data_IF_414901414651
#
_entry.id   IF_414901414651
#
_cell.length_a   1.000
_cell.length_b   1.000
_cell.length_c   1.000
_cell.angle_alpha   90.00
_cell.angle_beta   90.00
_cell.angle_gamma   90.00
#
_symmetry.space_group_name_H-M   'P 1'
#
loop_
_entity.id
_entity.type
_entity.pdbx_description
1 polymer ?
#
# COMPACT_ATOMS: atom_id res chain seq x y z
N UNK A 1 8.76 -2.96 -38.29
CA UNK A 1 9.54 -2.03 -37.19
C UNK A 1 9.12 -2.15 -35.79
N UNK A 2 10.03 -2.32 -34.71
CA UNK A 2 9.53 -2.92 -33.45
C UNK A 2 8.38 -1.88 -33.12
N UNK A 3 7.45 -2.47 -32.40
CA UNK A 3 6.35 -1.98 -32.39
C UNK A 3 6.56 -0.44 -30.64
N UNK A 4 5.69 0.10 -31.09
CA UNK A 4 5.99 1.50 -29.71
C UNK A 4 5.44 0.95 -28.36
N UNK A 5 6.62 0.66 -27.69
CA UNK A 5 6.04 0.19 -25.82
C UNK A 5 5.31 1.18 -25.29
N UNK A 6 4.05 0.75 -24.61
CA UNK A 6 3.33 1.08 -23.88
C UNK A 6 4.32 0.61 -22.58
N UNK A 7 4.49 1.66 -21.49
CA UNK A 7 4.52 1.84 -20.26
C UNK A 7 3.83 1.50 -18.76
N UNK A 8 3.65 1.20 -18.18
CA UNK A 8 2.68 0.49 -17.26
C UNK A 8 3.59 0.99 -16.16
N UNK A 9 3.21 1.49 -14.56
CA UNK A 9 3.94 1.58 -13.66
C UNK A 9 2.79 1.18 -12.80
N UNK A 10 3.22 0.22 -11.74
CA UNK A 10 2.25 -0.10 -11.09
C UNK A 10 3.07 0.44 -9.19
N UNK A 11 2.25 1.27 -8.53
CA UNK A 11 2.82 1.99 -7.18
C UNK A 11 2.15 1.39 -6.46
N UNK A 12 2.91 0.52 -5.66
CA UNK A 12 2.03 -1.01 -4.91
C UNK A 12 2.21 -0.20 -3.48
N UNK A 13 1.10 0.15 -2.69
CA UNK A 13 2.03 0.09 -1.07
C UNK A 13 1.79 -1.11 -0.53
N UNK A 14 2.56 -1.39 0.13
CA UNK A 14 3.18 -2.46 0.79
C UNK A 14 3.23 -1.67 3.13
N UNK A 15 2.93 -0.98 3.03
CA UNK A 15 2.42 -0.75 4.50
C UNK A 15 1.77 -1.57 5.37
N UNK A 16 1.75 -1.20 6.85
CA UNK A 16 1.01 -2.26 7.40
C UNK A 16 -0.28 -2.49 7.42
N UNK A 17 -1.10 -1.08 6.96
CA UNK A 17 -1.94 -1.02 7.12
C UNK A 17 -2.86 -2.05 6.00
N UNK A 18 -2.20 -2.39 4.51
CA UNK A 18 -2.16 -3.46 4.14
C UNK A 18 -2.14 -4.94 4.43
N UNK A 19 -1.70 -5.12 5.46
CA UNK A 19 -1.54 -6.38 5.80
C UNK A 19 -3.01 -7.27 5.94
N UNK A 20 -2.67 -8.58 5.60
CA UNK A 20 -3.55 -9.05 6.10
C UNK A 20 -4.40 -9.38 4.37
N UNK A 21 -5.25 -9.47 4.30
CA UNK A 21 -6.56 -9.24 2.95
C UNK A 21 -5.58 -8.13 1.78
N UNK A 22 -5.53 -7.54 2.01
CA UNK A 22 -5.11 -6.06 1.43
C UNK A 22 -3.83 -6.40 0.39
N UNK A 23 -2.77 -6.93 1.20
CA UNK A 23 -1.30 -7.42 0.78
C UNK A 23 -1.50 -8.81 -0.31
N UNK A 24 -2.45 -9.88 0.27
CA UNK A 24 -2.82 -10.58 -0.26
C UNK A 24 -3.62 -10.32 -1.21
N UNK A 25 -4.78 -9.72 -2.06
CA UNK A 25 -5.34 -9.48 -2.67
C UNK A 25 -4.46 -8.56 -4.23
N UNK A 26 -3.51 -7.77 -3.49
CA UNK A 26 -3.06 -7.57 -4.39
C UNK A 26 -1.87 -8.84 -5.24
N UNK A 27 -1.74 -9.37 -4.48
CA UNK A 27 -0.84 -10.28 -5.07
C UNK A 27 -1.48 -11.20 -6.01
N UNK A 28 -2.58 -11.34 -5.66
CA UNK A 28 -3.53 -11.82 -6.66
C UNK A 28 -3.76 -11.55 -7.98
N UNK A 29 -3.71 -9.97 -7.65
CA UNK A 29 -4.05 -8.79 -8.27
C UNK A 29 -3.18 -9.09 -9.62
N UNK A 30 -2.18 -9.17 -9.16
CA UNK A 30 -1.24 -9.00 -10.21
C UNK A 30 -1.16 -9.72 -11.24
N UNK A 31 -1.23 -11.25 -10.52
CA UNK A 31 -1.36 -12.28 -11.12
C UNK A 31 -2.75 -12.45 -11.81
N UNK A 32 -3.28 -11.71 -11.70
CA UNK A 32 -4.71 -11.85 -12.93
C UNK A 32 -4.55 -10.43 -13.66
N UNK A 33 -3.78 -9.52 -13.73
CA UNK A 33 -4.00 -8.52 -14.40
C UNK A 33 -2.67 -8.86 -15.64
N UNK A 34 -1.87 -9.95 -15.18
CA UNK A 34 -0.87 -10.20 -16.42
C UNK A 34 -1.03 -11.54 -17.10
N UNK A 35 -2.39 -12.39 -16.18
CA UNK A 35 -2.85 -13.33 -16.85
C UNK A 35 -3.41 -12.83 -18.17
N UNK A 36 -5.21 -11.45 -17.82
CA UNK A 36 -5.52 -11.23 -18.69
C UNK A 36 -5.24 -10.16 -19.78
N UNK A 37 -3.95 -9.52 -19.55
CA UNK A 37 -3.08 -9.00 -20.11
C UNK A 37 -2.40 -9.80 -21.66
N UNK A 38 -1.89 -11.19 -21.21
CA UNK A 38 -1.56 -11.97 -22.12
C UNK A 38 -2.48 -12.46 -23.45
N UNK A 39 -4.37 -12.72 -22.48
CA UNK A 39 -4.72 -12.94 -23.61
C UNK A 39 -5.04 -11.95 -24.81
N UNK A 40 -4.66 -10.72 -24.58
CA UNK A 40 -4.61 -9.40 -25.57
C UNK A 40 -3.70 -9.46 -26.68
N UNK A 41 -3.28 -10.03 -27.95
CA UNK A 41 -2.15 -9.57 -28.68
C UNK A 41 -1.80 -8.28 -28.85
N UNK A 42 -2.62 -7.24 -28.67
CA UNK A 42 -1.90 -5.84 -29.07
C UNK A 42 -1.64 -5.17 -27.48
N UNK A 43 -1.97 -5.65 -26.11
CA UNK A 43 -1.48 -5.72 -24.92
C UNK A 43 0.28 -6.32 -24.92
N UNK A 44 0.20 -8.01 -24.89
CA UNK A 44 1.27 -8.57 -25.54
C UNK A 44 2.09 -7.75 -26.35
N UNK A 45 2.06 -7.57 -27.40
CA UNK A 45 3.35 -7.03 -28.05
C UNK A 45 3.97 -5.67 -27.55
N UNK A 46 2.91 -4.69 -26.98
CA UNK A 46 2.87 -3.64 -27.03
C UNK A 46 3.26 -2.95 -24.79
N UNK A 47 2.75 -3.80 -24.00
CA UNK A 47 2.78 -3.33 -22.85
C UNK A 47 4.34 -3.74 -22.16
N UNK A 48 4.76 -2.88 -21.38
CA UNK A 48 5.71 -3.59 -20.49
C UNK A 48 5.12 -3.03 -19.33
N UNK A 49 5.53 -3.67 -18.31
CA UNK A 49 5.30 -3.29 -17.23
C UNK A 49 6.28 -3.29 -15.84
N UNK A 50 5.80 -2.24 -14.84
CA UNK A 50 7.20 -2.33 -13.92
C UNK A 50 6.14 -1.85 -12.29
N UNK A 51 6.40 -2.49 -11.43
CA UNK A 51 6.49 -2.61 -9.59
C UNK A 51 7.41 -1.58 -9.49
N UNK A 52 6.59 -0.92 -8.57
CA UNK A 52 7.33 -0.30 -7.60
C UNK A 52 6.71 0.08 -6.32
N UNK A 53 6.90 -1.19 -5.24
CA UNK A 53 6.14 -0.81 -4.30
C UNK A 53 6.79 0.53 -2.99
N UNK A 54 6.03 0.80 -2.06
CA UNK A 54 6.36 1.63 -0.88
C UNK A 54 5.98 1.44 0.30
N UNK A 55 6.70 1.58 1.13
CA UNK A 55 6.13 1.16 2.72
C UNK A 55 7.39 2.08 3.52
N UNK A 56 8.46 1.53 4.79
CA UNK A 56 9.62 2.92 5.18
C UNK A 56 9.92 3.71 4.08
N UNK A 57 10.54 2.32 2.89
CA UNK A 57 11.35 3.02 1.57
C UNK A 57 10.79 2.75 0.11
N UNK A 58 10.76 3.71 -1.11
CA UNK A 58 9.93 2.74 -1.66
C UNK A 58 11.32 2.23 -2.78
N UNK A 59 10.98 0.95 -3.48
CA UNK A 59 11.87 0.25 -4.54
C UNK A 59 11.33 -0.02 -5.63
N UNK A 60 12.05 0.14 -6.59
CA UNK A 60 11.31 -0.46 -8.02
C UNK A 60 12.11 -2.16 -7.92
N UNK A 61 10.77 -2.91 -7.85
CA UNK A 61 11.26 -4.46 -7.71
C UNK A 61 11.45 -5.38 -9.28
N UNK A 62 10.19 -4.55 -9.81
CA UNK A 62 10.94 -4.76 -11.13
C UNK A 62 10.75 -3.63 -12.29
N UNK A 63 12.02 -4.10 -12.82
CA UNK A 63 11.78 -2.70 -14.18
C UNK A 63 10.97 -2.94 -15.33
N UNK A 64 11.25 -1.33 -15.60
CA UNK A 64 10.29 -1.82 -17.18
C UNK A 64 10.45 -3.42 -17.88
N UNK A 65 9.35 -4.04 -17.98
CA UNK A 65 9.64 -5.57 -18.38
C UNK A 65 9.24 -5.82 -19.28
N UNK A 66 8.77 -6.13 -20.66
CA UNK A 66 8.00 -6.84 -21.16
C UNK A 66 7.15 -7.80 -21.01
N UNK A 67 5.67 -7.63 -21.10
CA UNK A 67 4.53 -8.79 -20.75
C UNK A 67 4.97 -9.68 -20.42
N UNK A 68 5.38 -10.66 -21.85
CA UNK A 68 6.28 -11.77 -21.87
C UNK A 68 6.73 -12.30 -21.14
N UNK A 69 7.78 -11.42 -20.83
CA UNK A 69 9.08 -11.99 -19.61
C UNK A 69 8.36 -10.87 -17.91
N UNK A 70 8.14 -11.13 -18.11
CA UNK A 70 7.14 -9.98 -16.94
C UNK A 70 7.02 -11.27 -15.66
N UNK A 71 7.39 -11.14 -14.62
CA UNK A 71 7.18 -12.52 -13.44
C UNK A 71 6.28 -11.55 -12.40
N UNK A 72 5.07 -12.04 -12.08
CA UNK A 72 4.13 -11.18 -10.74
C UNK A 72 5.74 -11.33 -9.60
N UNK A 73 5.95 -10.87 -9.06
CA UNK A 73 6.57 -10.71 -7.60
C UNK A 73 5.37 -11.20 -6.66
N UNK A 74 5.99 -11.35 -4.99
CA UNK A 74 5.14 -11.58 -3.84
C UNK A 74 5.65 -10.62 -3.75
N UNK A 75 4.79 -9.71 -3.21
CA UNK A 75 4.93 -8.69 -2.23
C UNK A 75 4.83 -9.33 -0.84
N UNK A 76 5.36 -8.45 0.39
CA UNK A 76 5.00 -8.49 1.61
C UNK A 76 5.36 -6.92 2.28
N UNK A 77 4.40 -7.15 3.54
CA UNK A 77 4.01 -5.88 4.36
C UNK A 77 5.06 -5.61 4.87
N UNK A 78 5.44 -4.52 5.35
CA UNK A 78 6.78 -3.70 5.54
C UNK A 78 5.96 -2.42 6.76
N UNK A 79 6.86 -1.82 7.49
CA UNK A 79 6.40 -0.55 8.47
C UNK A 79 6.53 0.53 7.75
N UNK A 80 5.62 1.64 7.36
CA UNK A 80 5.28 3.00 7.05
C UNK A 80 5.38 3.22 5.11
N UNK A 81 4.80 4.44 5.00
CA UNK A 81 4.26 4.52 4.20
C UNK A 81 4.82 5.85 3.27
N UNK A 82 6.01 5.25 2.62
CA UNK A 82 7.18 6.33 2.45
C UNK A 82 6.20 6.92 0.89
N UNK A 83 5.48 7.52 0.85
CA UNK A 83 4.60 8.10 -0.59
C UNK A 83 5.27 8.89 -1.45
N UNK A 84 5.74 9.86 -0.90
CA UNK A 84 6.84 11.03 -1.25
C UNK A 84 7.98 9.81 -2.31
N UNK A 85 9.00 9.36 -1.33
CA UNK A 85 9.56 8.43 -2.07
C UNK A 85 9.45 7.57 -3.08
N UNK A 86 8.30 7.18 -3.23
CA UNK A 86 7.59 6.35 -4.34
C UNK A 86 7.61 7.10 -5.59
N UNK A 87 6.83 8.31 -5.13
CA UNK A 87 6.44 9.37 -6.16
C UNK A 87 8.26 9.89 -7.15
N UNK A 88 8.99 9.98 -6.25
CA UNK A 88 10.01 10.58 -6.71
C UNK A 88 11.22 9.36 -7.48
N UNK A 89 11.03 8.14 -7.18
CA UNK A 89 11.68 6.91 -7.31
C UNK A 89 10.44 6.73 -9.15
N UNK A 90 9.24 6.95 -8.90
CA UNK A 90 8.64 7.06 -10.64
C UNK A 90 9.19 7.90 -11.06
N UNK A 91 9.63 8.82 -10.85
CA UNK A 91 9.81 10.19 -11.58
C UNK A 91 10.93 9.63 -12.55
N UNK A 92 12.32 9.17 -11.54
CA UNK A 92 13.59 8.44 -11.33
C UNK A 92 13.39 7.25 -11.95
N UNK A 93 13.13 6.66 -12.47
CA UNK A 93 12.52 5.40 -13.06
C UNK A 93 11.84 5.51 -14.53
N UNK A 94 11.11 6.50 -15.01
CA UNK A 94 10.52 7.03 -16.23
C UNK A 94 11.59 7.51 -16.89
N UNK A 95 12.54 8.64 -16.04
CA UNK A 95 13.81 9.23 -16.63
C UNK A 95 14.38 8.15 -17.34
N UNK A 96 14.78 7.15 -16.38
CA UNK A 96 15.76 6.03 -16.59
C UNK A 96 15.64 5.41 -17.89
N UNK A 97 14.03 4.60 -17.96
CA UNK A 97 13.29 3.92 -18.84
C UNK A 97 12.46 3.89 -20.04
N UNK A 98 11.89 5.21 -19.97
CA UNK A 98 11.08 5.54 -21.23
C UNK A 98 12.14 6.03 -22.35
N UNK A 99 11.84 5.98 -23.37
CA UNK A 99 12.58 6.35 -24.69
C UNK A 99 11.78 7.23 -25.08
N UNK A 100 12.32 8.57 -25.04
CA UNK A 100 12.02 9.82 -25.97
C UNK A 100 11.97 9.36 -27.55
N UNK A 101 10.93 10.32 -27.86
CA UNK A 101 10.97 10.21 -29.45
C UNK A 101 12.08 11.46 -29.33
N UNK A 102 12.91 10.79 -30.87
CA UNK A 102 13.95 11.95 -31.26
C UNK A 102 13.12 12.26 -32.60
N UNK A 103 14.07 12.78 -33.59
CA UNK A 103 13.56 13.13 -35.20
C UNK A 103 13.85 12.18 -35.77
N UNK A 104 14.47 11.27 -35.47
CA UNK A 104 15.14 9.55 -36.58
C UNK A 104 14.54 8.29 -35.46
N UNK A 105 13.90 8.26 -34.69
CA UNK A 105 13.16 7.62 -34.03
C UNK A 105 11.53 7.87 -33.12
N UNK A 106 11.08 7.24 -33.19
CA UNK A 106 9.94 7.21 -32.32
C UNK A 106 9.85 6.75 -31.13
N UNK A 107 9.74 7.25 -30.13
CA UNK A 107 9.71 6.78 -28.92
C UNK A 107 8.81 6.17 -28.24
N UNK A 108 8.54 6.30 -26.65
CA UNK A 108 7.43 5.33 -26.39
C UNK A 108 6.05 5.79 -25.99
N UNK A 109 5.10 5.47 -25.81
CA UNK A 109 4.16 6.04 -25.72
C UNK A 109 4.03 6.77 -24.29
N UNK A 110 3.19 7.74 -24.00
CA UNK A 110 3.29 7.96 -22.24
C UNK A 110 2.56 6.98 -21.37
N UNK A 111 3.59 6.80 -20.34
CA UNK A 111 3.28 5.62 -19.19
C UNK A 111 1.61 6.12 -19.06
N UNK A 112 0.97 4.92 -18.52
CA UNK A 112 0.03 4.99 -17.47
C UNK A 112 0.68 4.70 -16.09
N UNK A 113 0.21 4.83 -14.95
CA UNK A 113 0.31 4.64 -14.21
C UNK A 113 -0.88 4.70 -12.87
N UNK A 114 -0.91 3.13 -12.20
CA UNK A 114 -1.72 2.76 -11.50
C UNK A 114 -0.68 2.95 -9.60
N UNK A 115 -1.82 3.60 -9.07
CA UNK A 115 -1.02 3.92 -7.64
C UNK A 115 -2.64 3.34 -6.79
N UNK A 116 -2.02 2.62 -5.76
CA UNK A 116 -2.42 1.47 -4.88
C UNK A 116 -2.18 1.73 -3.58
N UNK A 117 -3.10 2.82 -2.42
CA UNK A 117 -2.87 2.78 -0.89
C UNK A 117 -3.88 2.97 -0.43
N UNK A 118 -3.90 2.84 0.95
CA UNK A 118 -5.27 2.39 1.79
C UNK A 118 -4.42 3.29 3.15
N UNK A 119 -2.85 4.02 2.96
CA UNK A 119 -2.88 4.65 3.99
C UNK A 119 -2.76 6.03 4.00
N UNK A 120 -1.81 6.66 4.87
CA UNK A 120 -1.48 8.58 4.94
C UNK A 120 -0.38 8.43 4.75
N UNK A 121 0.13 9.53 3.91
CA UNK A 121 1.91 9.51 4.05
C UNK A 121 2.05 9.80 5.18
N UNK A 122 3.78 9.00 5.26
CA UNK A 122 4.48 9.30 6.51
C UNK A 122 5.96 10.36 5.99
N UNK A 123 6.08 10.71 5.14
CA UNK A 123 6.82 11.29 4.76
C UNK A 123 6.83 12.53 4.00
N UNK A 124 7.82 13.65 3.20
CA UNK A 124 7.22 14.75 2.58
C UNK A 124 6.89 14.59 1.27
N UNK A 125 5.60 14.01 0.62
CA UNK A 125 4.82 14.22 -0.34
C UNK A 125 4.86 15.32 -1.05
N UNK A 126 4.67 16.48 -0.36
CA UNK A 126 4.09 18.10 -1.13
C UNK A 126 4.94 17.72 -2.30
N UNK A 127 6.61 18.46 -1.62
CA UNK A 127 7.43 17.83 -2.32
C UNK A 127 7.84 17.40 -3.51
N UNK A 128 7.41 15.87 -3.12
CA UNK A 128 7.52 14.90 -4.49
C UNK A 128 6.05 15.28 -5.37
N UNK A 129 5.25 15.45 -5.01
CA UNK A 129 4.10 16.16 -6.42
C UNK A 129 4.28 17.28 -6.89
N UNK A 130 5.07 18.30 -6.18
CA UNK A 130 5.28 19.65 -7.12
C UNK A 130 6.52 18.83 -7.89
N UNK A 131 7.74 18.68 -7.37
CA UNK A 131 8.45 17.63 -8.57
C UNK A 131 7.91 17.24 -9.70
N UNK A 132 6.71 16.26 -9.46
CA UNK A 132 6.35 15.57 -10.61
C UNK A 132 5.66 16.17 -11.41
N UNK A 133 4.73 17.96 -10.61
CA UNK A 133 4.41 18.67 -11.84
C UNK A 133 5.34 19.31 -12.90
N UNK A 134 6.08 19.33 -12.76
CA UNK A 134 7.45 20.04 -13.26
C UNK A 134 7.72 20.06 -14.72
N UNK A 135 7.77 21.14 -15.63
CA UNK A 135 7.45 20.95 -17.11
C UNK A 135 8.70 20.10 -17.56
N UNK A 136 9.89 20.29 -16.58
CA UNK A 136 11.10 19.19 -17.10
C UNK A 136 10.91 17.66 -16.61
N UNK A 137 9.99 17.12 -16.23
CA UNK A 137 9.61 15.88 -16.32
C UNK A 137 8.51 14.76 -17.03
N UNK A 138 8.81 13.76 -17.22
CA UNK A 138 8.32 13.01 -18.46
C UNK A 138 6.76 12.82 -18.01
N UNK A 139 6.39 13.37 -19.22
CA UNK A 139 4.62 13.16 -19.36
C UNK A 139 4.41 11.98 -19.66
N UNK A 140 3.05 11.65 -18.09
CA UNK A 140 2.57 10.79 -18.20
C UNK A 140 1.19 10.88 -18.51
N UNK A 141 0.49 9.94 -19.08
CA UNK A 141 -0.32 9.84 -20.03
C UNK A 141 -1.88 10.02 -19.18
N UNK A 142 -1.94 8.94 -17.83
CA UNK A 142 -2.79 9.28 -16.81
C UNK A 142 -1.88 8.64 -15.83
N UNK A 143 -2.33 8.78 -14.50
CA UNK A 143 -1.92 8.57 -13.32
C UNK A 143 -3.91 7.99 -12.53
N UNK A 144 -3.87 6.83 -12.09
CA UNK A 144 -4.77 6.19 -11.77
C UNK A 144 -5.08 5.74 -9.85
N UNK A 145 -5.55 7.10 -9.38
CA UNK A 145 -5.02 6.87 -8.38
C UNK A 145 -6.13 5.87 -7.26
N UNK A 146 -6.05 4.72 -6.75
CA UNK A 146 -6.89 4.08 -6.31
C UNK A 146 -6.77 3.57 -4.68
N UNK A 147 -7.88 4.69 -4.38
CA UNK A 147 -7.52 4.34 -2.48
C UNK A 147 -8.03 3.27 -2.07
N UNK A 148 -7.99 2.84 -1.22
CA UNK A 148 -7.92 1.69 -0.62
C UNK A 148 -8.46 1.51 0.88
N UNK A 149 -9.76 0.93 1.40
CA UNK A 149 -10.20 1.03 2.45
C UNK A 149 -10.85 2.77 2.78
N UNK A 150 -11.55 2.37 4.26
CA UNK A 150 -12.14 3.55 4.87
C UNK A 150 -11.32 4.74 5.29
N UNK A 151 -9.91 4.72 5.91
CA UNK A 151 -9.01 5.31 6.65
C UNK A 151 -8.14 6.89 5.11
N UNK A 152 -8.06 5.96 3.75
CA UNK A 152 -7.56 6.75 2.67
C UNK A 152 -8.27 8.08 2.53
N UNK A 153 -7.20 9.00 2.54
CA UNK A 153 -7.08 10.30 2.14
C UNK A 153 -6.92 10.94 0.85
N UNK A 154 -8.40 10.65 0.36
CA UNK A 154 -8.76 10.98 -1.36
C UNK A 154 -8.02 12.34 -1.65
N UNK A 155 -8.15 13.29 -0.62
CA UNK A 155 -7.80 14.69 -0.70
C UNK A 155 -5.87 14.70 -1.41
N UNK A 156 -4.98 13.96 -0.62
CA UNK A 156 -3.81 13.66 -0.87
C UNK A 156 -3.68 12.89 -2.09
N UNK A 157 -4.40 11.81 -2.47
CA UNK A 157 -4.49 11.24 -3.97
C UNK A 157 -4.77 12.38 -4.74
N UNK A 158 -5.66 13.71 -4.71
CA UNK A 158 -6.07 14.52 -5.73
C UNK A 158 -4.92 15.43 -6.04
N UNK A 159 -4.24 15.56 -4.86
CA UNK A 159 -2.90 16.46 -5.08
C UNK A 159 -1.67 15.30 -6.35
N UNK A 160 -2.17 14.48 -6.45
CA UNK A 160 -1.46 13.98 -7.37
C UNK A 160 -2.01 13.52 -9.35
N UNK A 161 -3.28 13.49 -8.87
CA UNK A 161 -4.07 13.04 -10.42
C UNK A 161 -5.32 13.62 -9.81
N UNK A 162 -6.06 14.33 -10.87
CA UNK A 162 -7.48 13.88 -11.52
C UNK A 162 -8.21 12.90 -10.73
N UNK A 163 -7.80 11.70 -11.08
CA UNK A 163 -8.68 10.46 -11.41
C UNK A 163 -8.20 10.07 -10.68
N UNK A 164 -9.17 9.96 -9.46
CA UNK A 164 -9.30 9.12 -8.17
C UNK A 164 -10.10 8.29 -7.79
N UNK A 165 -9.74 7.29 -7.29
CA UNK A 165 -10.90 6.51 -7.25
C UNK A 165 -10.90 5.77 -5.93
N UNK A 166 -11.96 5.86 -5.50
CA UNK A 166 -12.24 5.10 -3.79
C UNK A 166 -12.67 3.46 -3.76
N UNK A 167 -12.01 2.50 -3.30
CA UNK A 167 -12.65 1.28 -3.18
C UNK A 167 -13.13 0.72 -2.11
N UNK A 168 -15.15 0.85 -1.86
CA UNK A 168 -15.13 0.61 -0.50
C UNK A 168 -15.30 -1.34 -0.63
N UNK A 169 -14.61 -1.57 0.77
CA UNK A 169 -15.05 -3.12 0.98
C UNK A 169 -13.42 -3.68 0.22
N UNK A 170 -12.73 -4.40 1.23
CA UNK A 170 -11.76 -5.34 0.89
C UNK A 170 -12.13 -7.01 0.95
N UNK A 171 -12.88 -6.72 -0.12
CA UNK A 171 -13.38 -8.74 -0.47
C UNK A 171 -12.86 -8.84 -1.80
N UNK A 172 -12.36 -10.25 -2.09
CA UNK A 172 -12.10 -10.77 -2.89
C UNK A 172 -12.19 -10.52 -4.14
N UNK A 173 -13.84 -10.72 -3.89
CA UNK A 173 -14.28 -9.96 -5.40
C UNK A 173 -14.32 -8.89 -5.83
N UNK A 174 -14.38 -7.53 -5.12
CA UNK A 174 -13.91 -6.67 -5.50
C UNK A 174 -12.46 -6.10 -6.21
N UNK A 175 -11.52 -6.41 -5.16
CA UNK A 175 -10.04 -6.63 -5.78
C UNK A 175 -10.06 -7.07 -7.09
N UNK A 176 -10.16 -8.60 -7.48
CA UNK A 176 -10.40 -9.29 -8.77
C UNK A 176 -10.79 -8.37 -10.08
N UNK A 177 -12.35 -7.44 -9.52
CA UNK A 177 -12.97 -7.31 -10.31
C UNK A 177 -12.04 -5.69 -10.71
N UNK A 178 -11.25 -5.01 -10.04
CA UNK A 178 -10.38 -3.92 -10.09
C UNK A 178 -9.06 -4.38 -11.07
N UNK A 179 -8.72 -5.78 -11.37
CA UNK A 179 -7.71 -6.04 -11.33
C UNK A 179 -8.27 -6.13 -13.07
N UNK A 180 -8.73 -6.98 -13.21
CA UNK A 180 -9.85 -6.87 -14.72
C UNK A 180 -10.48 -5.45 -15.23
N UNK A 181 -10.55 -5.06 -14.70
CA UNK A 181 -10.79 -3.30 -15.16
C UNK A 181 -9.66 -2.83 -15.54
N UNK A 182 -8.51 -2.93 -14.59
CA UNK A 182 -6.95 -2.46 -14.50
C UNK A 182 -6.36 -3.07 -16.10
N UNK A 183 -7.15 -4.20 -16.75
CA UNK A 183 -5.85 -5.16 -17.33
C UNK A 183 -7.38 -4.48 -18.92
N UNK A 184 -8.24 -4.16 -18.57
CA UNK A 184 -9.32 -3.65 -19.83
C UNK A 184 -8.76 -2.62 -20.27
N UNK A 185 -8.16 -1.47 -18.95
CA UNK A 185 -8.34 -0.20 -19.52
C UNK A 185 -6.73 -0.13 -19.98
N UNK A 186 -5.51 -1.22 -19.86
CA UNK A 186 -4.45 -1.11 -20.58
C UNK A 186 -4.19 -1.67 -21.94
N UNK A 187 -5.36 -3.08 -22.04
CA UNK A 187 -5.53 -3.36 -23.02
C UNK A 187 -6.47 -2.61 -24.39
N UNK A 188 -7.58 -1.61 -23.61
CA UNK A 188 -7.89 -0.91 -24.82
C UNK A 188 -6.88 0.84 -24.98
N UNK A 189 -5.89 1.42 -24.01
CA UNK A 189 -4.86 2.02 -24.30
C UNK A 189 -3.98 1.43 -25.46
N UNK A 190 -3.39 0.04 -25.51
CA UNK A 190 -2.89 -0.67 -26.56
C UNK A 190 -3.20 -0.86 -27.69
N UNK A 191 -4.34 -0.85 -27.69
CA UNK A 191 -5.54 -1.22 -29.19
C UNK A 191 -5.77 0.17 -29.87
N UNK A 192 -5.79 1.25 -28.71
CA UNK A 192 -5.90 2.97 -30.06
C UNK A 192 -4.56 3.12 -30.14
N UNK A 193 -3.52 3.29 -29.48
CA UNK A 193 -2.35 3.36 -29.74
C UNK A 193 -1.71 2.74 -31.16
N UNK A 194 -2.08 1.58 -31.64
CA UNK A 194 -1.53 0.72 -32.14
C UNK A 194 -1.79 1.17 -33.63
N UNK A 195 -3.51 1.30 -33.56
CA UNK A 195 -4.41 1.41 -34.57
C UNK A 195 -4.35 3.06 -35.17
N UNK A 196 -3.05 3.55 -34.51
CA UNK A 196 -2.63 5.16 -35.22
C UNK A 196 -3.85 6.32 -34.69
N UNK A 197 -4.54 6.03 -34.04
CA UNK A 197 -6.07 7.21 -33.51
C UNK A 197 -5.59 8.09 -32.24
N UNK A 198 -4.20 7.94 -32.25
CA UNK A 198 -3.54 8.58 -31.14
C UNK A 198 -4.06 10.24 -30.22
N UNK A 199 -4.86 10.71 -31.20
CA UNK A 199 -5.58 11.81 -30.90
C UNK A 199 -6.86 11.56 -30.00
N UNK A 200 -7.67 10.66 -30.24
CA UNK A 200 -8.98 10.44 -29.34
C UNK A 200 -8.31 10.00 -27.84
N UNK A 201 -9.08 11.06 -26.87
CA UNK A 201 -8.95 10.61 -25.63
C UNK A 201 -9.03 8.73 -25.63
N UNK A 202 -8.47 8.30 -24.53
CA UNK A 202 -8.61 6.82 -23.89
C UNK A 202 -9.77 6.67 -23.06
N UNK A 203 -10.65 6.05 -23.44
CA UNK A 203 -11.84 5.75 -23.15
C UNK A 203 -12.01 4.34 -22.26
N UNK A 204 -11.95 4.61 -21.15
CA UNK A 204 -11.61 4.03 -19.97
C UNK A 204 -13.05 2.85 -20.27
N UNK A 205 -12.56 1.52 -19.75
CA UNK A 205 -13.77 0.59 -19.55
C UNK A 205 -15.22 1.14 -18.62
N UNK A 206 -16.16 0.56 -18.63
CA UNK A 206 -17.01 0.81 -17.09
C UNK A 206 -16.50 0.60 -16.11
N UNK A 207 -16.73 1.18 -15.02
CA UNK A 207 -15.91 1.06 -13.92
C UNK A 207 -16.91 -0.31 -13.25
N UNK A 208 -16.01 -0.52 -12.42
CA UNK A 208 -16.85 -2.05 -11.69
C UNK A 208 -17.30 -0.91 -10.22
N UNK A 209 -18.80 -1.52 -10.00
CA UNK A 209 -19.55 -1.38 -9.17
C UNK A 209 -18.81 -1.31 -7.39
N UNK A 210 -17.40 -1.65 -7.48
CA UNK A 210 -16.34 -1.93 -6.41
C UNK A 210 -15.28 -0.41 -6.42
N UNK A 211 -15.50 0.30 -8.02
CA UNK A 211 -14.82 1.63 -7.76
C UNK A 211 -15.78 2.52 -7.80
N UNK A 212 -15.83 3.36 -6.60
CA UNK A 212 -16.19 4.85 -7.28
C UNK A 212 -15.42 5.77 -7.73
N UNK A 213 -15.54 6.70 -8.76
CA UNK A 213 -15.37 7.80 -9.04
C UNK A 213 -15.14 8.85 -7.81
N UNK A 214 -14.30 9.30 -7.39
CA UNK A 214 -14.20 10.83 -6.39
C UNK A 214 -14.12 12.04 -7.35
N UNK A 215 -15.22 12.79 -7.59
CA UNK A 215 -15.34 14.09 -8.34
C UNK A 215 -14.07 15.06 -7.73
N UNK A 216 -13.73 16.15 -8.60
CA UNK A 216 -12.77 16.82 -8.04
C UNK A 216 -13.62 18.24 -7.12
N UNK A 217 -13.45 18.30 -6.07
CA UNK A 217 -14.27 19.29 -4.86
C UNK A 217 -15.52 18.45 -4.34
N UNK A 218 -15.48 16.92 -3.96
CA UNK A 218 -16.14 16.60 -3.50
C UNK A 218 -15.48 16.73 -1.86
N UNK A 219 -16.30 16.62 -0.84
CA UNK A 219 -15.84 17.18 0.20
C UNK A 219 -15.21 16.20 0.80
N UNK A 220 -13.89 15.81 1.19
CA UNK A 220 -13.80 14.59 2.11
C UNK A 220 -14.24 14.63 3.38
N UNK A 221 -14.39 13.32 4.43
CA UNK A 221 -14.94 13.30 5.62
C UNK A 221 -13.03 13.13 6.35
N UNK A 222 -12.61 13.89 6.20
CA UNK A 222 -11.89 14.07 6.85
C UNK A 222 -11.83 14.00 8.38
N UNK A 223 -11.71 13.04 9.50
CA UNK A 223 -12.31 12.60 10.45
C UNK A 223 -10.69 12.56 10.91
N UNK A 224 -10.49 13.61 12.13
CA UNK A 224 -8.85 13.78 12.53
C UNK A 224 -8.51 12.66 13.48
N UNK A 225 -9.76 11.41 13.96
CA UNK A 225 -9.16 10.73 14.74
C UNK A 225 -9.27 9.06 13.86
N UNK A 226 -7.84 8.54 13.81
CA UNK A 226 -8.00 6.86 13.03
C UNK A 226 -9.03 6.01 13.20
N UNK A 227 -9.99 5.54 12.39
CA UNK A 227 -10.20 4.86 12.43
C UNK A 227 -10.04 3.58 12.90
N UNK A 228 -8.54 3.11 13.10
CA UNK A 228 -8.13 1.80 13.14
C UNK A 228 -6.51 2.54 13.74
N UNK A 229 -5.99 1.63 14.41
CA UNK A 229 -4.65 1.88 16.06
C UNK A 229 -3.66 0.68 14.93
N UNK A 230 -2.47 0.40 14.70
CA UNK A 230 -1.71 -0.57 14.94
C UNK A 230 -0.89 -0.37 15.56
N UNK A 231 -0.27 -1.51 16.17
CA UNK A 231 0.92 -2.03 17.27
C UNK A 231 1.66 -3.19 16.59
N UNK A 232 2.64 -2.78 17.05
CA UNK A 232 3.49 -3.91 16.19
C UNK A 232 4.19 -4.48 18.09
N UNK A 233 4.22 -5.66 17.65
CA UNK A 233 4.57 -6.97 18.80
C UNK A 233 5.65 -8.01 18.30
N UNK A 234 6.27 -8.86 19.47
CA UNK A 234 6.94 -9.57 19.09
C UNK A 234 6.08 -10.79 19.71
N UNK A 235 6.33 -12.27 19.31
CA UNK A 235 5.93 -13.36 19.95
C UNK A 235 7.01 -14.11 21.00
N UNK A 236 6.35 -13.92 22.08
CA UNK A 236 7.28 -14.47 23.02
C UNK A 236 8.05 -15.72 23.53
N UNK A 237 7.56 -16.64 23.11
CA UNK A 237 7.75 -17.96 21.72
C UNK A 237 8.67 -18.12 21.16
N UNK A 238 8.35 -17.52 19.80
CA UNK A 238 9.33 -17.69 18.86
C UNK A 238 10.30 -16.25 18.59
N UNK A 239 10.21 -15.16 18.77
CA UNK A 239 10.29 -13.62 18.92
C UNK A 239 10.68 -13.21 17.40
N UNK A 240 9.23 -13.64 16.54
CA UNK A 240 9.05 -13.60 15.73
C UNK A 240 7.81 -12.07 15.43
N UNK A 241 7.80 -10.69 14.94
CA UNK A 241 7.16 -9.60 15.06
C UNK A 241 5.96 -10.08 14.18
N UNK A 242 4.71 -9.54 15.11
CA UNK A 242 3.55 -9.27 14.64
C UNK A 242 3.13 -8.03 14.52
N UNK A 243 1.69 -7.70 13.86
CA UNK A 243 0.97 -6.04 13.51
C UNK A 243 -0.42 -7.02 14.95
N UNK A 244 -0.43 -5.81 15.35
CA UNK A 244 -2.09 -5.80 16.37
C UNK A 244 -2.80 -5.16 15.73
N UNK A 245 -3.70 -5.42 15.44
CA UNK A 245 -5.26 -4.27 14.85
C UNK A 245 -6.50 -4.21 14.90
N UNK A 246 -7.11 -2.53 15.19
CA UNK A 246 -7.59 -2.43 16.25
C UNK A 246 -8.59 -1.79 15.71
N UNK A 247 -9.87 -1.41 15.82
CA UNK A 247 -10.90 -0.60 15.05
C UNK A 247 -11.69 0.22 15.96
N UNK A 248 -11.77 1.74 15.40
CA UNK A 248 -12.43 2.59 16.28
C UNK A 248 -13.99 1.87 16.64
N UNK A 249 -14.26 1.83 17.97
CA UNK A 249 -15.77 1.85 18.22
C UNK A 249 -17.03 2.93 18.30
N UNK A 250 -17.21 3.25 17.27
CA UNK A 250 -18.44 4.17 17.68
C UNK A 250 -17.70 5.89 17.37
N UNK A 251 -18.39 6.74 18.83
CA UNK A 251 -17.83 8.30 18.35
C UNK A 251 -17.01 8.11 19.97
N UNK A 252 -16.97 7.16 20.86
CA UNK A 252 -16.84 7.01 22.15
C UNK A 252 -15.20 6.85 22.23
N UNK A 253 -14.15 7.35 21.14
CA UNK A 253 -12.55 6.73 21.22
C UNK A 253 -12.39 5.85 21.51
N UNK A 254 -12.73 4.53 21.93
CA UNK A 254 -12.42 3.37 22.33
C UNK A 254 -12.00 2.93 20.72
N UNK A 255 -11.00 1.40 20.82
CA UNK A 255 -10.09 0.94 19.92
C UNK A 255 -10.63 -0.46 19.94
N UNK A 256 -11.85 -1.76 19.48
CA UNK A 256 -11.55 -2.84 19.73
C UNK A 256 -10.52 -3.48 18.53
N UNK A 257 -10.11 -4.78 19.24
CA UNK A 257 -8.96 -5.87 18.51
C UNK A 257 -10.17 -6.22 17.50
N UNK A 258 -9.26 -6.44 16.72
CA UNK A 258 -9.59 -6.90 15.01
C UNK A 258 -9.14 -7.87 15.07
N UNK A 259 -7.78 -8.68 14.68
CA UNK A 259 -6.92 -9.51 13.79
C UNK A 259 -6.00 -8.87 14.00
N UNK A 260 -4.71 -9.98 14.42
CA UNK A 260 -2.95 -9.98 14.20
C UNK A 260 -2.21 -10.34 12.91
N UNK A 261 -1.29 -10.11 12.15
CA UNK A 261 -0.69 -10.32 10.83
C UNK A 261 0.32 -10.49 11.62
N UNK A 262 1.29 -11.09 10.48
CA UNK A 262 2.39 -12.02 10.45
C UNK A 262 3.76 -10.67 10.09
N UNK A 263 4.33 -10.49 10.54
CA UNK A 263 5.26 -9.17 9.62
C UNK A 263 7.08 -9.85 9.76
N UNK A 264 7.68 -9.27 8.59
CA UNK A 264 9.21 -9.58 8.49
C UNK A 264 9.82 -9.29 9.00
N UNK A 265 9.84 -8.31 9.75
CA UNK A 265 10.58 -7.22 10.55
C UNK A 265 9.98 -6.18 11.06
N UNK A 266 10.16 -5.89 12.58
CA UNK A 266 10.01 -4.84 13.35
C UNK A 266 10.29 -3.57 12.46
N UNK A 267 9.62 -2.24 12.77
CA UNK A 267 10.21 -0.82 12.58
C UNK A 267 11.38 -0.96 13.72
N UNK A 268 12.14 -0.37 13.91
CA UNK A 268 13.11 -0.19 15.18
C UNK A 268 13.87 0.93 14.77
N UNK A 269 13.79 2.19 14.07
CA UNK A 269 14.40 3.57 13.73
C UNK A 269 13.80 4.19 14.38
N UNK A 270 13.41 5.28 15.29
CA UNK A 270 12.48 6.23 15.59
C UNK A 270 12.41 7.65 14.77
N UNK A 271 12.18 7.06 13.41
CA UNK A 271 12.17 8.35 13.01
C UNK A 271 11.11 9.17 12.37
N UNK A 272 9.86 8.64 12.89
CA UNK A 272 8.69 9.42 12.61
C UNK A 272 7.46 8.78 13.62
N UNK A 273 7.36 9.44 15.14
CA UNK A 273 6.84 9.34 16.45
C UNK A 273 5.30 9.33 16.14
N UNK A 274 4.61 8.56 15.62
CA UNK A 274 2.78 8.80 16.33
C UNK A 274 2.69 8.87 17.49
N UNK A 275 2.37 10.01 17.81
CA UNK A 275 1.42 10.06 19.46
C UNK A 275 1.26 8.58 19.75
N UNK A 276 1.58 8.41 21.08
CA UNK A 276 1.36 7.04 21.80
C UNK A 276 -0.42 6.78 21.81
N UNK A 277 -0.80 5.77 22.30
CA UNK A 277 -2.06 5.98 22.59
C UNK A 277 -2.14 5.04 23.98
N UNK A 278 -3.17 5.46 24.86
CA UNK A 278 -3.03 5.12 26.10
C UNK A 278 -3.54 3.42 25.73
N UNK A 279 -3.20 2.56 26.76
CA UNK A 279 -4.14 1.42 26.44
C UNK A 279 -5.51 1.19 27.34
N UNK A 280 -5.75 2.37 28.01
CA UNK A 280 -7.17 2.77 28.46
C UNK A 280 -8.08 2.92 27.03
N UNK A 281 -7.81 2.99 26.20
CA UNK A 281 -8.34 3.41 25.17
C UNK A 281 -8.81 1.83 23.85
N UNK A 282 -7.63 1.07 24.82
CA UNK A 282 -7.95 -0.36 23.85
C UNK A 282 -8.81 -1.11 24.36
N UNK A 283 -9.83 -1.76 23.63
CA UNK A 283 -10.39 -2.81 24.22
C UNK A 283 -9.84 -4.42 23.14
N UNK A 284 -9.92 -4.81 24.19
CA UNK A 284 -9.07 -7.08 24.20
C UNK A 284 -7.71 -6.52 23.30
N UNK A 285 -7.60 -7.94 23.37
CA UNK A 285 -6.05 -8.14 22.44
C UNK A 285 -6.10 -9.27 21.35
N UNK A 286 -5.53 -8.81 19.85
CA UNK A 286 -5.62 -9.55 19.08
C UNK A 286 -4.65 -11.06 19.43
N UNK A 287 -4.93 -12.21 19.14
CA UNK A 287 -4.59 -13.63 19.74
C UNK A 287 -3.03 -13.03 18.66
N UNK A 288 -1.83 -13.77 19.22
CA UNK A 288 -0.43 -13.55 18.87
C UNK A 288 -0.75 -14.89 17.40
N UNK A 289 -0.41 -14.37 16.32
CA UNK A 289 -0.14 -15.26 15.06
C UNK A 289 0.50 -16.86 14.79
N UNK A 290 1.16 -16.81 15.89
CA UNK A 290 2.29 -17.56 15.78
C UNK A 290 1.97 -18.62 16.86
N UNK A 291 1.50 -18.15 18.37
CA UNK A 291 1.72 -19.11 19.69
C UNK A 291 0.15 -18.98 20.19
N UNK A 292 -1.15 -18.09 19.23
CA UNK A 292 -2.49 -18.03 19.98
C UNK A 292 -2.82 -17.35 21.24
N UNK A 293 -1.87 -16.50 21.68
CA UNK A 293 -1.94 -16.03 23.07
C UNK A 293 -2.75 -14.74 22.84
N UNK A 294 -3.71 -14.58 23.52
CA UNK A 294 -4.92 -13.04 23.79
C UNK A 294 -4.36 -12.26 24.83
N UNK A 295 -2.83 -12.06 25.30
CA UNK A 295 -2.27 -11.12 26.52
C UNK A 295 -1.62 -10.83 25.79
N UNK A 296 -1.54 -8.80 25.86
CA UNK A 296 0.01 -8.53 25.47
C UNK A 296 0.37 -8.06 26.56
N UNK A 297 1.87 -7.90 26.82
CA UNK A 297 2.56 -6.87 27.69
C UNK A 297 3.47 -5.78 27.28
N UNK A 298 3.97 -5.22 27.91
CA UNK A 298 5.00 -4.16 27.07
C UNK A 298 6.32 -4.25 28.58
N UNK A 299 7.12 -3.82 28.10
CA UNK A 299 8.77 -4.17 28.58
C UNK A 299 8.82 -2.56 28.74
N UNK A 300 10.05 -1.93 30.03
CA UNK A 300 10.24 -1.00 30.28
C UNK A 300 10.97 -0.47 28.73
N UNK A 301 11.24 -1.32 27.79
CA UNK A 301 12.48 -0.93 27.10
C UNK A 301 11.47 -1.00 25.43
N UNK A 302 10.34 -0.42 25.73
CA UNK A 302 9.21 0.13 24.75
C UNK A 302 8.97 -1.21 23.67
N UNK A 303 9.53 -2.63 24.28
CA UNK A 303 9.30 -3.46 23.06
C UNK A 303 7.26 -3.86 23.39
N UNK A 304 6.50 -4.15 22.69
CA UNK A 304 5.21 -4.83 23.23
C UNK A 304 5.71 -6.58 22.91
N UNK A 305 4.59 -7.24 23.54
CA UNK A 305 4.70 -9.24 23.18
C UNK A 305 3.53 -9.85 24.21
N UNK A 306 3.54 -10.93 23.03
CA UNK A 306 2.47 -11.43 23.76
C UNK A 306 3.33 -12.26 24.67
N UNK A 307 2.02 -12.28 26.02
CA UNK A 307 2.36 -12.78 27.24
C UNK A 307 1.43 -14.27 27.65
N UNK A 308 1.80 -15.55 28.15
CA UNK A 308 1.27 -16.39 28.35
C UNK A 308 0.35 -16.05 29.55
N UNK A 309 -1.14 -16.26 29.66
CA UNK A 309 -1.46 -15.50 31.00
C UNK A 309 -1.95 -16.87 32.04
N UNK A 310 -1.38 -17.89 31.62
CA UNK A 310 -1.35 -18.56 33.20
C UNK A 310 0.26 -19.20 33.28
N UNK A 311 1.12 -18.52 32.49
CA UNK A 311 2.44 -18.56 33.69
C UNK A 311 2.64 -17.02 34.64
N UNK A 312 2.54 -17.00 35.53
CA UNK A 312 1.92 -16.47 36.54
C UNK A 312 3.61 -16.31 37.48
N UNK A 313 4.80 -15.19 36.82
CA UNK A 313 5.51 -16.01 37.35
C UNK A 313 6.56 -14.95 36.23
N UNK A 314 8.60 -14.96 36.63
CA UNK A 314 9.13 -14.63 35.30
C UNK A 314 9.16 -14.94 33.92
N UNK A 315 8.91 -13.88 33.23
CA UNK A 315 9.18 -13.76 31.68
C UNK A 315 10.13 -13.11 31.25
N UNK A 316 10.76 -13.44 29.91
CA UNK A 316 11.91 -12.69 29.76
C UNK A 316 11.64 -12.06 28.17
N UNK A 317 11.50 -10.37 28.12
CA UNK A 317 11.35 -9.99 27.41
C UNK A 317 12.30 -10.11 25.78
N UNK A 318 11.08 -10.60 24.70
CA UNK A 318 11.94 -10.93 23.54
C UNK A 318 13.17 -10.27 22.83
N UNK A 319 13.16 -8.89 22.96
CA UNK A 319 13.94 -8.01 22.39
C UNK A 319 15.02 -7.22 23.27
N UNK A 320 14.79 -7.11 24.72
CA UNK A 320 15.89 -6.60 25.27
C UNK A 320 16.71 -8.15 26.24
N UNK A 321 15.81 -9.07 26.40
CA UNK A 321 16.34 -10.07 27.07
C UNK A 321 15.81 -10.14 28.82
N UNK A 322 15.20 -8.45 29.11
CA UNK A 322 15.20 -8.39 30.85
C UNK A 322 14.17 -9.43 31.23
N UNK A 323 14.49 -9.87 32.36
CA UNK A 323 13.44 -10.88 33.41
C UNK A 323 12.25 -10.04 33.85
N UNK A 324 11.14 -10.52 33.38
CA UNK A 324 10.21 -9.63 34.12
C UNK A 324 9.20 -10.09 34.57
N UNK A 325 8.86 -9.59 35.68
CA UNK A 325 7.46 -10.20 37.23
C UNK A 325 5.99 -9.45 36.21
N UNK A 326 5.27 -9.96 36.42
CA UNK A 326 3.60 -9.91 36.12
C UNK A 326 3.24 -9.50 37.43
N UNK A 327 3.32 -8.81 38.18
CA UNK A 327 2.61 -8.20 39.43
C UNK A 327 1.01 -7.83 39.42
N UNK A 328 0.30 -7.98 39.97
CA UNK A 328 -0.73 -7.66 40.11
C UNK A 328 -1.44 -6.17 38.83
N UNK A 329 -2.66 -6.10 38.72
CA UNK A 329 -3.31 -4.84 38.37
C UNK A 329 -2.58 -3.70 37.63
N UNK A 330 -2.72 -3.67 36.73
CA UNK A 330 -1.80 -3.15 35.43
C UNK A 330 -2.50 -2.04 35.47
N UNK A 331 -1.67 -0.66 35.88
CA UNK A 331 -1.88 0.86 35.41
C UNK A 331 -2.01 1.12 34.12
N UNK A 332 -3.20 1.90 33.06
CA UNK A 332 -3.26 2.59 32.22
C UNK A 332 -1.33 2.66 31.37
N UNK A 333 -0.97 2.60 30.50
CA UNK A 333 0.37 2.81 30.33
C UNK A 333 0.43 3.14 28.36
N UNK A 334 1.14 3.72 28.00
CA UNK A 334 1.44 4.29 26.87
C UNK A 334 1.88 3.10 25.59
N UNK A 335 1.04 2.83 24.35
CA UNK A 335 1.87 2.36 23.64
C UNK A 335 2.35 2.76 22.19
N UNK A 336 3.44 2.66 21.93
CA UNK A 336 4.14 3.21 20.36
C UNK A 336 2.64 2.30 19.59
N UNK A 337 2.13 3.51 18.86
CA UNK A 337 2.03 2.99 17.61
C UNK A 337 2.69 2.99 16.52
N UNK A 338 1.91 2.18 15.34
CA UNK A 338 2.70 2.35 14.28
C UNK A 338 2.19 2.92 13.02
N UNK A 339 2.54 3.23 11.77
CA UNK A 339 1.80 4.25 10.68
C UNK A 339 1.46 2.69 10.48
N UNK A 340 0.31 3.37 10.20
CA UNK A 340 -0.94 2.70 9.27
C UNK A 340 -0.66 2.48 7.72
#
# INVERSE_FOLDING_TARGET
MPSRRLPVYLLLDCSESMAGTGIDEINRGIQTLVTELRKNPMALEAAYLSVITFSRYAKQIIPLTELMAFQPPKLSVRPGTAFGNAIQLLVQCMKREVVKTTPTQKGDYKPLVFLFTDGQPTDDWESAVNALRAANQPKIANIYAIGCGPDVDTDILREVTDIVFRMDGMSTDAWRKVFVWLSASVSSASVKLTSGDGLSPIEMPSLPMSLEYVPPGSESHHDPSPRQVFLQAMCQRSGQPYLMRFARQGAGGTYSAICSHKLEALDDEETDVMPPINSSLLDGCPCCPYCENEVAATCPCGAMFCADPKHRGDTTCPKCHAGLTFGGAGGNFDVRRSHG
#
